data_IF_137649652801
#
_entry.id   IF_137649652801
#
_cell.length_a   1.000
_cell.length_b   1.000
_cell.length_c   1.000
_cell.angle_alpha   90.00
_cell.angle_beta   90.00
_cell.angle_gamma   90.00
#
_symmetry.space_group_name_H-M   'P 1'
#
loop_
_entity.id
_entity.type
_entity.pdbx_description
1 polymer ?
#
# COMPACT_ATOMS: atom_id res chain seq x y z
N UNK A 1 28.18 30.06 25.93
CA UNK A 1 28.09 29.43 24.89
C UNK A 1 27.30 28.02 25.31
N UNK A 2 26.04 28.01 24.99
CA UNK A 2 24.59 26.87 25.20
C UNK A 2 25.09 25.67 24.30
N UNK A 3 25.54 24.98 24.19
CA UNK A 3 25.38 23.54 23.65
C UNK A 3 24.12 23.59 23.29
N UNK A 4 24.02 23.45 21.65
CA UNK A 4 22.50 23.44 21.14
C UNK A 4 22.69 21.78 21.45
N UNK A 5 21.59 21.04 22.22
CA UNK A 5 21.22 19.83 21.76
C UNK A 5 20.83 19.44 20.40
N UNK A 6 22.01 18.80 20.18
CA UNK A 6 21.19 18.08 18.36
C UNK A 6 19.91 17.28 18.49
N UNK A 7 18.86 17.99 17.88
CA UNK A 7 17.67 17.48 18.14
C UNK A 7 17.70 16.53 17.01
N UNK A 8 17.76 15.33 17.41
CA UNK A 8 17.67 14.18 16.54
C UNK A 8 16.79 14.08 15.61
N UNK A 9 17.12 14.56 14.23
CA UNK A 9 15.84 14.02 13.36
C UNK A 9 14.72 12.68 13.24
N UNK A 10 13.76 13.24 13.46
CA UNK A 10 12.71 12.08 13.67
C UNK A 10 12.64 11.28 12.41
N UNK A 11 13.26 10.15 12.17
CA UNK A 11 13.21 9.37 10.70
C UNK A 11 12.86 8.48 11.39
N UNK A 12 11.04 7.84 10.05
CA UNK A 12 10.93 6.98 10.87
C UNK A 12 10.20 5.89 9.39
N UNK A 13 9.78 4.61 10.18
CA UNK A 13 10.02 3.81 8.57
C UNK A 13 8.24 4.07 8.31
N UNK A 14 8.29 3.89 6.69
CA UNK A 14 6.63 3.78 6.05
C UNK A 14 6.00 2.83 6.88
N UNK A 15 4.91 2.78 7.52
CA UNK A 15 3.70 2.13 8.24
C UNK A 15 2.11 1.98 7.31
N UNK A 16 1.44 1.17 7.42
CA UNK A 16 -0.09 0.84 7.06
C UNK A 16 -0.05 0.07 7.93
N UNK A 17 -1.88 0.38 8.07
CA UNK A 17 -3.31 -0.02 9.22
C UNK A 17 -4.31 -0.05 8.52
N UNK A 18 -4.49 -0.95 8.59
CA UNK A 18 -5.80 -1.54 8.35
C UNK A 18 -6.81 -1.05 9.17
N UNK A 19 -7.45 0.22 8.05
CA UNK A 19 -9.06 0.93 9.16
C UNK A 19 -10.01 0.09 9.35
N UNK A 20 -10.68 -0.41 7.82
CA UNK A 20 -11.74 -1.33 7.72
C UNK A 20 -11.72 -1.95 5.91
N UNK A 21 -12.74 -2.92 6.20
CA UNK A 21 -12.86 -3.28 5.00
C UNK A 21 -14.76 -3.22 5.03
N UNK A 22 -15.56 -3.45 3.48
CA UNK A 22 -16.37 -3.20 3.66
C UNK A 22 -16.75 -4.51 2.46
N UNK A 23 -17.73 -4.87 2.59
CA UNK A 23 -18.61 -6.01 1.34
C UNK A 23 -17.51 -7.32 1.74
N UNK A 24 -17.99 -8.40 1.04
CA UNK A 24 -17.01 -9.74 1.20
C UNK A 24 -17.25 -10.67 0.00
N UNK A 25 -16.24 -11.35 -0.23
CA UNK A 25 -16.38 -12.48 -1.50
C UNK A 25 -17.24 -13.42 -1.13
N UNK A 26 -18.16 -13.73 -0.31
CA UNK A 26 -18.91 -14.53 -0.01
C UNK A 26 -20.51 -13.45 -0.05
N UNK A 27 -20.30 -12.38 0.08
CA UNK A 27 -21.72 -11.39 -0.27
C UNK A 27 -21.62 -10.72 -1.88
N UNK A 28 -20.35 -10.99 -2.83
CA UNK A 28 -20.14 -10.51 -4.16
C UNK A 28 -20.93 -11.98 -4.66
N UNK A 29 -20.35 -13.14 -4.02
CA UNK A 29 -20.98 -14.53 -4.95
C UNK A 29 -22.54 -15.00 -4.69
N UNK A 30 -22.86 -14.42 -3.53
CA UNK A 30 -24.27 -14.80 -3.02
C UNK A 30 -25.70 -13.37 -4.19
N UNK A 31 -25.05 -12.49 -4.04
CA UNK A 31 -25.50 -11.10 -5.11
C UNK A 31 -25.79 -12.20 -6.45
N UNK A 32 -25.34 -12.88 -6.98
CA UNK A 32 -25.57 -13.64 -8.14
C UNK A 32 -26.81 -14.67 -8.11
N UNK A 33 -27.11 -14.86 -7.03
CA UNK A 33 -28.65 -15.31 -6.75
C UNK A 33 -28.97 -14.73 -6.68
N UNK A 34 -29.23 -13.67 -5.65
CA UNK A 34 -29.86 -12.50 -6.17
C UNK A 34 -30.58 -11.48 -7.20
N UNK A 35 -29.69 -11.79 -7.81
CA UNK A 35 -30.12 -10.64 -9.18
C UNK A 35 -30.33 -11.65 -10.44
N UNK A 36 -29.87 -12.57 -10.13
CA UNK A 36 -30.21 -13.37 -11.53
C UNK A 36 -31.03 -14.84 -11.34
N UNK A 37 -31.38 -15.11 -10.16
CA UNK A 37 -32.08 -16.54 -9.70
C UNK A 37 -33.32 -16.01 -8.28
N UNK A 38 -33.72 -14.31 -8.31
CA UNK A 38 -34.61 -13.71 -7.66
C UNK A 38 -34.51 -15.18 -6.35
N UNK A 39 -33.45 -14.95 -5.47
CA UNK A 39 -33.37 -15.54 -3.82
C UNK A 39 -33.27 -14.39 -3.20
N UNK A 40 -34.01 -14.47 -2.36
CA UNK A 40 -33.60 -13.26 -0.69
C UNK A 40 -32.40 -13.30 -0.73
N UNK A 41 -31.71 -11.91 -0.32
CA UNK A 41 -30.90 -12.00 0.40
C UNK A 41 -30.07 -13.15 1.54
N UNK A 42 -31.10 -13.30 2.28
CA UNK A 42 -30.64 -14.54 3.69
C UNK A 42 -30.82 -15.84 2.67
N UNK A 43 -31.42 -15.89 1.80
CA UNK A 43 -31.13 -17.40 1.31
C UNK A 43 -29.56 -17.52 0.56
N UNK A 44 -29.33 -16.43 -0.22
CA UNK A 44 -28.63 -16.47 -0.79
C UNK A 44 -26.95 -16.73 -0.05
N UNK A 45 -26.70 -16.03 0.97
CA UNK A 45 -26.10 -15.95 2.36
C UNK A 45 -26.03 -17.49 2.64
N UNK A 46 -27.05 -17.42 2.76
CA UNK A 46 -27.38 -18.81 3.51
C UNK A 46 -26.30 -19.81 2.85
N UNK A 47 -26.71 -20.41 1.36
CA UNK A 47 -26.41 -21.43 0.53
C UNK A 47 -24.70 -20.92 0.04
N UNK A 48 -24.76 -20.26 0.17
CA UNK A 48 -22.92 -19.68 -0.14
C UNK A 48 -21.79 -19.86 1.20
N UNK A 49 -22.55 -19.72 2.25
CA UNK A 49 -21.64 -19.64 3.34
C UNK A 49 -22.04 -21.48 3.85
N UNK A 50 -22.65 -21.99 3.14
CA UNK A 50 -23.41 -23.80 3.62
C UNK A 50 -22.19 -24.35 1.70
N UNK A 51 -21.69 -23.47 1.41
CA UNK A 51 -21.35 -24.60 -0.32
C UNK A 51 -19.50 -23.12 -0.24
N UNK A 52 -18.91 -23.12 0.54
CA UNK A 52 -17.70 -22.19 0.64
C UNK A 52 -16.65 -22.16 -0.80
N UNK A 53 -17.18 -23.85 -1.82
CA UNK A 53 -16.63 -23.98 -2.53
C UNK A 53 -17.19 -23.05 -4.31
N UNK A 54 -18.56 -22.79 -3.70
CA UNK A 54 -19.07 -22.08 -4.41
C UNK A 54 -18.57 -20.54 -4.72
N UNK A 55 -18.63 -19.83 -3.61
CA UNK A 55 -17.59 -18.79 -3.56
C UNK A 55 -16.74 -18.63 -4.17
N UNK A 56 -15.82 -19.64 -3.91
CA UNK A 56 -14.57 -19.70 -4.96
C UNK A 56 -14.47 -19.77 -6.10
N UNK A 57 -15.35 -20.43 -6.40
CA UNK A 57 -15.79 -20.70 -7.79
C UNK A 57 -16.60 -19.77 -8.78
N UNK A 58 -17.12 -18.66 -8.05
CA UNK A 58 -18.00 -17.63 -8.22
C UNK A 58 -16.64 -16.39 -8.43
N UNK A 59 -16.31 -16.09 -7.37
CA UNK A 59 -14.99 -14.96 -7.81
C UNK A 59 -14.27 -15.31 -8.79
N UNK A 60 -13.33 -16.51 -8.62
CA UNK A 60 -12.53 -16.80 -10.04
C UNK A 60 -13.10 -16.58 -11.15
N UNK A 61 -14.31 -17.37 -11.64
CA UNK A 61 -14.91 -16.99 -12.29
C UNK A 61 -15.00 -15.70 -13.31
N UNK A 62 -15.54 -14.63 -11.97
CA UNK A 62 -15.68 -13.43 -12.79
C UNK A 62 -13.93 -12.72 -13.38
N UNK A 63 -12.94 -13.36 -12.26
CA UNK A 63 -11.80 -12.60 -12.33
C UNK A 63 -11.54 -13.13 -13.92
N UNK A 64 -11.28 -14.30 -14.23
CA UNK A 64 -11.08 -14.96 -15.35
C UNK A 64 -12.11 -14.45 -16.82
N UNK A 65 -13.26 -14.26 -16.38
CA UNK A 65 -14.41 -14.10 -17.39
C UNK A 65 -14.01 -12.44 -17.89
N UNK A 66 -13.46 -11.74 -16.86
CA UNK A 66 -13.15 -10.21 -17.13
C UNK A 66 -14.72 -9.62 -16.54
N UNK A 67 -15.42 -10.05 -15.56
CA UNK A 67 -16.16 -9.17 -15.03
C UNK A 67 -16.12 -8.54 -13.92
N UNK A 68 -15.25 -7.90 -13.86
CA UNK A 68 -14.09 -7.38 -12.48
C UNK A 68 -15.22 -6.34 -12.11
N UNK A 69 -16.50 -5.77 -12.68
CA UNK A 69 -17.82 -4.65 -11.97
C UNK A 69 -18.01 -4.67 -10.78
N UNK A 70 -18.43 -6.38 -10.62
CA UNK A 70 -18.95 -7.02 -9.44
C UNK A 70 -17.99 -7.22 -8.22
N UNK A 71 -16.44 -6.90 -8.64
CA UNK A 71 -15.30 -6.34 -7.25
C UNK A 71 -15.82 -5.15 -6.59
N UNK A 72 -16.10 -4.42 -6.93
CA UNK A 72 -16.50 -2.74 -7.00
C UNK A 72 -17.08 -3.13 -5.65
N UNK A 73 -18.13 -3.97 -5.22
CA UNK A 73 -18.72 -4.11 -3.89
C UNK A 73 -18.12 -4.52 -2.43
N UNK A 74 -17.09 -4.51 -2.56
CA UNK A 74 -15.90 -5.01 -1.60
C UNK A 74 -14.87 -4.17 -1.58
N UNK A 75 -13.94 -3.98 -0.69
CA UNK A 75 -12.85 -2.97 -0.68
C UNK A 75 -12.39 -2.82 0.97
N UNK A 76 -11.42 -1.71 1.23
CA UNK A 76 -10.49 -2.13 2.27
C UNK A 76 -10.10 0.08 2.23
N UNK A 77 -10.02 0.27 3.11
CA UNK A 77 -9.79 1.71 3.81
C UNK A 77 -8.50 1.47 4.51
N UNK A 78 -7.11 2.09 4.74
CA UNK A 78 -5.96 2.03 5.20
C UNK A 78 -5.57 3.47 5.74
N UNK A 79 -5.15 3.56 6.57
CA UNK A 79 -4.11 4.63 7.23
C UNK A 79 -2.87 4.24 6.68
N UNK A 80 -2.33 5.22 5.96
CA UNK A 80 -1.15 4.72 5.51
C UNK A 80 0.21 6.53 5.74
N UNK A 81 1.64 5.99 6.02
CA UNK A 81 2.59 6.63 6.19
C UNK A 81 3.57 6.24 5.75
N UNK A 82 4.16 7.61 4.79
CA UNK A 82 4.88 7.83 4.03
C UNK A 82 5.49 9.02 3.77
N UNK A 83 6.61 8.73 3.10
CA UNK A 83 7.05 9.93 2.47
C UNK A 83 6.23 10.69 1.38
N UNK A 84 6.47 12.16 1.35
CA UNK A 84 5.75 13.19 0.01
C UNK A 84 5.75 12.79 -1.48
N UNK A 85 7.25 11.85 -1.39
CA UNK A 85 7.70 10.99 -2.76
C UNK A 85 6.51 10.47 -2.93
N UNK A 86 6.31 9.15 -2.04
CA UNK A 86 5.63 8.19 -2.16
C UNK A 86 3.79 8.62 -2.19
N UNK A 87 3.77 9.46 -1.72
CA UNK A 87 2.44 10.03 -1.69
C UNK A 87 1.94 10.29 -3.12
N UNK A 88 2.98 11.14 -4.08
CA UNK A 88 2.71 11.73 -5.04
C UNK A 88 2.83 10.48 -6.50
N UNK A 89 3.08 9.59 -6.04
CA UNK A 89 2.46 8.49 -6.91
C UNK A 89 1.13 7.28 -6.63
N UNK A 90 1.28 7.38 -5.42
CA UNK A 90 0.06 7.11 -4.82
C UNK A 90 -1.33 7.47 -5.35
N UNK A 91 -1.20 8.93 -5.38
CA UNK A 91 -2.29 9.82 -5.64
C UNK A 91 -2.73 9.82 -7.06
N UNK A 92 -2.26 8.99 -7.93
CA UNK A 92 -1.78 8.90 -9.03
C UNK A 92 -3.35 7.59 -9.40
N UNK A 93 -4.13 6.85 -8.17
CA UNK A 93 -4.36 5.82 -8.72
C UNK A 93 -6.38 6.79 -8.27
N UNK A 94 -6.83 7.14 -9.41
CA UNK A 94 -7.83 7.78 -9.73
C UNK A 94 -8.98 7.40 -8.42
N UNK A 95 -9.64 6.57 -8.84
CA UNK A 95 -10.58 5.07 -8.16
C UNK A 95 -10.42 4.81 -7.26
N UNK A 96 -9.90 5.84 -6.38
CA UNK A 96 -9.66 5.74 -4.90
C UNK A 96 -10.71 7.14 -3.98
N UNK A 97 -10.42 7.25 -2.91
CA UNK A 97 -10.57 8.23 -1.88
C UNK A 97 -9.05 8.32 -1.31
N UNK A 98 -9.47 9.74 -0.95
CA UNK A 98 -7.75 10.17 -0.43
C UNK A 98 -7.85 11.35 0.84
N UNK A 99 -7.91 11.04 2.14
CA UNK A 99 -7.99 12.07 2.76
C UNK A 99 -6.44 12.42 3.80
N UNK A 100 -5.52 13.27 3.57
CA UNK A 100 -4.55 13.23 3.59
C UNK A 100 -3.57 14.64 4.37
N UNK A 101 -2.59 14.76 5.28
CA UNK A 101 -2.51 15.41 6.43
C UNK A 101 -2.21 16.81 5.23
N UNK A 102 -2.34 17.72 5.70
CA UNK A 102 -2.22 19.19 5.10
C UNK A 102 -1.17 20.10 5.99
N UNK A 103 0.20 20.36 4.58
CA UNK A 103 1.09 21.12 5.27
C UNK A 103 0.74 22.47 5.20
N UNK A 104 -0.39 22.87 4.87
CA UNK A 104 -1.33 24.36 4.99
C UNK A 104 -1.87 24.17 6.68
N UNK A 105 -2.00 23.00 7.21
CA UNK A 105 -3.48 23.38 8.45
C UNK A 105 -2.14 22.26 9.39
N UNK A 106 -1.43 21.75 9.22
CA UNK A 106 -0.77 20.58 10.68
C UNK A 106 0.45 21.91 10.78
N UNK A 107 0.57 22.34 12.19
CA UNK A 107 1.85 22.69 12.55
C UNK A 107 2.61 22.11 12.87
N UNK A 108 3.62 21.90 11.76
CA UNK A 108 4.96 20.93 12.36
C UNK A 108 5.90 21.43 13.03
N UNK A 109 5.47 22.86 13.61
CA UNK A 109 6.88 23.42 14.67
C UNK A 109 6.13 22.75 15.65
N UNK A 110 5.67 22.12 15.94
CA UNK A 110 5.09 21.34 17.29
C UNK A 110 5.85 20.10 17.50
N UNK A 111 6.72 19.02 17.02
CA UNK A 111 7.39 18.48 16.69
C UNK A 111 6.60 17.59 16.04
N UNK A 112 6.03 17.56 14.93
CA UNK A 112 5.92 16.71 13.87
C UNK A 112 6.53 16.58 12.58
N UNK A 113 7.37 17.16 12.88
CA UNK A 113 8.71 17.03 11.55
C UNK A 113 9.28 15.93 11.98
N UNK A 114 9.00 14.91 10.37
CA UNK A 114 9.15 13.62 10.55
C UNK A 114 9.42 13.19 9.26
N UNK A 115 10.53 12.52 9.19
CA UNK A 115 10.79 12.18 7.70
C UNK A 115 11.18 10.40 7.31
N UNK A 116 10.82 10.31 6.85
CA UNK A 116 10.89 8.54 5.42
C UNK A 116 11.89 8.73 4.45
N UNK A 117 13.17 7.85 5.39
CA UNK A 117 14.23 6.93 4.51
C UNK A 117 14.61 6.02 4.79
N UNK A 118 15.13 5.11 3.73
CA UNK A 118 15.35 4.10 4.18
C UNK A 118 16.93 4.07 4.23
N UNK A 119 17.31 2.81 5.22
CA UNK A 119 18.05 3.00 6.66
C UNK A 119 19.30 3.22 6.32
N UNK A 120 19.78 3.23 5.00
CA UNK A 120 21.06 3.06 4.37
C UNK A 120 21.35 4.68 3.65
N UNK A 121 19.85 5.45 3.37
CA UNK A 121 19.93 6.92 3.52
C UNK A 121 20.23 7.95 4.33
N UNK A 122 19.30 7.12 5.48
CA UNK A 122 19.06 7.82 7.04
C UNK A 122 20.55 8.27 7.56
N UNK A 123 21.54 7.03 7.72
CA UNK A 123 22.84 7.14 7.67
C UNK A 123 23.75 8.04 7.65
N UNK A 124 23.57 8.17 6.29
CA UNK A 124 24.44 9.41 5.65
C UNK A 124 23.63 10.67 5.22
N UNK A 125 22.49 10.56 5.31
CA UNK A 125 22.00 12.09 4.78
C UNK A 125 21.06 12.48 6.44
N UNK A 126 21.08 12.23 7.25
CA UNK A 126 20.14 12.73 8.53
C UNK A 126 20.73 14.09 9.02
N UNK A 127 21.62 14.34 9.14
CA UNK A 127 22.18 15.55 9.28
C UNK A 127 21.80 16.55 8.88
N UNK A 128 21.71 16.62 7.54
CA UNK A 128 21.40 17.52 6.27
C UNK A 128 19.77 18.08 6.62
N UNK A 129 18.51 16.93 7.10
CA UNK A 129 17.29 16.68 7.28
C UNK A 129 17.28 18.06 8.54
N UNK A 130 18.41 17.60 9.09
CA UNK A 130 18.25 18.91 10.96
C UNK A 130 18.22 20.32 10.09
N UNK A 131 19.49 20.44 9.39
CA UNK A 131 19.18 22.54 8.79
C UNK A 131 18.26 22.58 7.87
N UNK A 132 17.50 21.50 7.10
CA UNK A 132 15.99 21.66 6.43
C UNK A 132 14.74 22.24 7.80
N UNK A 133 15.02 21.00 8.95
CA UNK A 133 14.13 21.41 9.55
C UNK A 133 13.90 22.38 10.58
N UNK A 134 15.45 23.28 10.85
CA UNK A 134 15.59 24.85 11.50
C UNK A 134 15.16 25.79 10.05
N UNK A 135 15.72 25.53 9.02
CA UNK A 135 15.01 26.04 8.32
C UNK A 135 13.66 26.33 8.20
N UNK A 136 12.98 25.40 8.17
CA UNK A 136 11.54 25.85 8.33
C UNK A 136 10.81 26.35 9.52
N UNK A 137 11.26 25.71 10.69
CA UNK A 137 10.86 26.46 11.74
C UNK A 137 11.15 28.18 11.78
N UNK A 138 12.55 28.29 11.42
CA UNK A 138 12.87 29.69 10.87
C UNK A 138 11.53 30.76 10.29
N UNK A 139 11.41 29.96 9.02
CA UNK A 139 10.62 30.45 8.47
C UNK A 139 8.90 30.57 8.93
N UNK A 140 8.71 29.97 10.04
CA UNK A 140 7.24 29.77 10.56
C UNK A 140 7.07 31.37 11.18
N UNK A 141 7.98 32.00 12.06
CA UNK A 141 8.22 32.66 12.73
C UNK A 141 7.87 34.49 11.86
N UNK A 142 7.91 34.32 10.60
CA UNK A 142 7.64 35.03 9.74
C UNK A 142 6.51 34.60 8.54
N UNK A 143 6.38 33.54 8.50
CA UNK A 143 5.72 33.14 7.12
C UNK A 143 4.42 32.18 7.51
N UNK A 144 3.37 31.85 6.51
CA UNK A 144 2.10 31.27 6.75
C UNK A 144 2.79 30.36 6.20
N UNK A 145 2.03 29.02 7.01
CA UNK A 145 2.23 27.12 6.70
C UNK A 145 2.41 26.96 5.33
N UNK A 146 1.69 27.67 4.34
CA UNK A 146 1.29 27.49 3.21
C UNK A 146 2.77 28.14 1.84
N UNK A 147 3.31 28.93 2.80
CA UNK A 147 4.90 29.70 2.44
C UNK A 147 6.12 29.00 2.73
N UNK A 148 5.92 28.86 3.78
CA UNK A 148 7.12 28.16 4.53
C UNK A 148 7.50 26.52 4.18
N UNK A 149 6.32 26.03 3.69
CA UNK A 149 6.08 24.60 3.33
C UNK A 149 7.01 23.92 2.17
N UNK A 150 7.58 25.87 0.66
CA UNK A 150 8.47 25.67 -0.11
C UNK A 150 9.96 24.73 0.63
N UNK A 151 9.97 24.78 1.57
CA UNK A 151 11.60 24.17 2.17
C UNK A 151 11.21 22.62 2.53
N UNK A 152 10.48 22.24 3.01
CA UNK A 152 10.37 20.56 3.06
C UNK A 152 10.19 20.02 1.92
N UNK A 153 11.31 18.94 2.68
CA UNK A 153 11.65 18.07 1.50
C UNK A 153 10.66 17.24 0.90
N UNK A 154 10.70 15.85 -0.07
CA UNK A 154 10.06 14.76 -0.31
C UNK A 154 10.10 13.82 0.40
N UNK A 155 11.10 14.34 1.43
CA UNK A 155 11.34 13.06 2.40
C UNK A 155 10.64 13.02 3.66
N UNK A 156 9.89 14.68 3.81
CA UNK A 156 8.79 15.11 4.18
C UNK A 156 7.81 13.37 4.72
N UNK A 157 7.77 13.09 6.01
CA UNK A 157 6.05 12.16 6.23
C UNK A 157 5.18 13.05 5.72
N UNK A 158 4.13 12.01 5.66
CA UNK A 158 2.67 12.60 5.91
C UNK A 158 1.68 11.16 5.72
N UNK A 159 0.88 11.56 6.47
CA UNK A 159 -0.35 10.47 6.52
C UNK A 159 -1.47 11.08 5.96
N UNK A 160 -1.86 9.50 4.94
CA UNK A 160 -2.78 9.74 4.29
C UNK A 160 -3.83 8.21 4.47
N UNK A 161 -4.93 8.60 4.85
CA UNK A 161 -5.99 7.72 4.97
C UNK A 161 -6.43 7.77 3.47
N UNK A 162 -6.36 6.35 3.14
CA UNK A 162 -6.64 6.12 1.39
C UNK A 162 -8.08 4.98 1.43
N UNK A 163 -8.60 4.94 0.66
CA UNK A 163 -9.92 3.81 0.34
C UNK A 163 -10.17 3.59 -1.33
N UNK A 164 -9.69 1.86 -1.26
CA UNK A 164 -10.13 1.62 -2.63
C UNK A 164 -11.12 0.28 -2.82
N UNK A 165 -11.50 0.11 -4.07
CA UNK A 165 -12.37 -1.24 -3.98
C UNK A 165 -11.59 -2.17 -4.76
N UNK A 166 -11.97 -3.64 -4.68
CA UNK A 166 -11.41 -4.79 -4.68
C UNK A 166 -10.66 -4.52 -6.09
N UNK A 167 -11.65 -4.26 -7.14
CA UNK A 167 -10.94 -3.69 -8.86
C UNK A 167 -10.34 -3.25 -8.41
N UNK A 168 -9.85 -2.03 -8.26
CA UNK A 168 -9.13 -0.59 -8.25
C UNK A 168 -7.33 -1.42 -7.51
N UNK A 169 -8.11 -1.99 -6.20
CA UNK A 169 -6.74 -2.15 -5.45
C UNK A 169 -5.93 -3.48 -5.79
N UNK A 170 -6.56 -4.91 -6.28
CA UNK A 170 -6.60 -5.81 -6.61
C UNK A 170 -5.87 -5.91 -8.23
N UNK A 171 -6.49 -5.05 -9.22
CA UNK A 171 -6.36 -5.46 -10.75
C UNK A 171 -5.24 -4.36 -11.35
N UNK A 172 -5.13 -3.28 -10.55
CA UNK A 172 -5.07 -2.28 -10.96
C UNK A 172 -3.30 -1.85 -9.78
N UNK A 173 -3.80 -1.51 -9.00
CA UNK A 173 -2.94 -1.12 -8.03
C UNK A 173 -1.84 -1.87 -7.23
N UNK A 174 -2.29 -3.31 -7.47
CA UNK A 174 -1.43 -4.87 -7.22
C UNK A 174 -0.19 -4.57 -8.11
N UNK A 175 -0.63 -4.66 -9.48
CA UNK A 175 0.25 -4.88 -10.70
C UNK A 175 1.02 -4.39 -11.33
N UNK A 176 0.83 -2.80 -10.68
CA UNK A 176 1.55 -1.68 -10.93
C UNK A 176 2.17 -0.96 -9.86
N UNK A 177 2.40 -1.33 -8.47
CA UNK A 177 3.00 -0.75 -7.06
C UNK A 177 4.12 -1.74 -6.69
N UNK A 178 3.75 -3.01 -6.82
CA UNK A 178 4.29 -4.32 -6.23
C UNK A 178 5.04 -4.70 -7.53
N UNK A 179 5.42 -4.12 -9.17
CA UNK A 179 6.17 -4.46 -10.14
C UNK A 179 7.61 -4.20 -9.74
N UNK A 180 8.13 -4.80 -10.26
CA UNK A 180 9.88 -4.29 -9.83
C UNK A 180 10.70 -2.72 -10.17
N UNK A 181 9.89 -2.40 -11.30
CA UNK A 181 10.05 -1.00 -12.29
C UNK A 181 9.96 0.10 -10.53
N UNK A 182 8.56 0.16 -9.81
CA UNK A 182 7.68 0.59 -8.68
C UNK A 182 8.57 1.63 -8.10
N UNK A 183 8.97 2.59 -7.24
CA UNK A 183 9.61 3.09 -6.66
C UNK A 183 9.86 1.71 -5.18
N UNK A 184 10.91 2.13 -4.54
CA UNK A 184 10.72 0.84 -3.79
C UNK A 184 10.17 1.45 -2.04
N UNK A 185 9.70 2.49 -2.04
CA UNK A 185 8.35 2.33 -0.57
C UNK A 185 7.14 2.36 -1.35
N UNK A 186 6.59 3.02 -2.29
CA UNK A 186 5.21 2.42 -2.67
C UNK A 186 5.05 0.99 -2.93
N UNK A 187 6.32 0.40 -3.24
CA UNK A 187 6.21 -1.03 -3.36
C UNK A 187 5.92 -1.43 -1.83
N UNK A 188 6.96 -1.12 -1.08
CA UNK A 188 6.77 -1.96 0.37
C UNK A 188 5.22 -1.71 0.98
N UNK A 189 4.62 -0.32 0.64
CA UNK A 189 3.83 -0.01 1.21
C UNK A 189 2.38 -0.77 0.41
N UNK A 190 2.54 -0.90 -0.85
CA UNK A 190 1.36 -2.07 -1.31
C UNK A 190 1.74 -3.30 -1.29
N UNK A 191 2.68 -3.92 -1.12
CA UNK A 191 2.98 -5.39 0.01
C UNK A 191 2.57 -5.70 1.31
N UNK A 192 2.68 -4.83 2.23
CA UNK A 192 2.06 -4.18 3.18
C UNK A 192 0.60 -3.90 3.36
N UNK A 193 -0.18 -3.34 2.22
CA UNK A 193 -1.46 -3.06 2.40
C UNK A 193 -2.08 -4.90 1.75
N UNK A 194 -1.54 -5.36 0.90
CA UNK A 194 -1.81 -6.66 0.53
C UNK A 194 -1.38 -7.64 1.29
N UNK A 195 -1.23 -8.06 2.42
CA UNK A 195 -0.51 -8.94 3.31
C UNK A 195 -1.82 -8.42 4.46
N UNK A 196 -2.54 -7.17 4.78
CA UNK A 196 -3.24 -6.90 5.52
C UNK A 196 -4.65 -7.44 4.58
N UNK A 197 -5.14 -7.74 3.58
CA UNK A 197 -6.11 -8.33 3.58
C UNK A 197 -6.07 -9.82 2.71
N UNK A 198 -5.11 -10.50 2.85
CA UNK A 198 -5.08 -12.17 2.54
C UNK A 198 -5.71 -12.98 3.37
N UNK A 199 -5.90 -12.69 4.54
CA UNK A 199 -7.28 -13.52 5.42
C UNK A 199 -8.21 -12.80 5.42
N UNK A 200 -8.98 -11.58 4.57
CA UNK A 200 -9.72 -10.62 4.58
C UNK A 200 -11.04 -11.27 3.65
N UNK A 201 -9.95 -11.33 2.15
CA UNK A 201 -10.14 -11.65 0.69
C UNK A 201 -9.63 -12.74 0.06
N UNK A 202 -9.66 -14.42 1.03
CA UNK A 202 -8.64 -15.15 0.62
C UNK A 202 -8.64 -15.61 -0.58
N UNK A 203 -9.97 -15.87 -1.18
CA UNK A 203 -9.89 -16.13 -3.17
C UNK A 203 -9.44 -15.22 -4.02
N UNK A 204 -9.73 -14.16 -4.42
CA UNK A 204 -8.88 -13.10 -4.63
C UNK A 204 -7.11 -12.52 -4.38
N UNK A 205 -7.15 -12.38 -3.11
CA UNK A 205 -5.82 -12.52 -3.01
C UNK A 205 -5.04 -13.42 -3.47
N UNK A 206 -5.42 -14.94 -3.56
CA UNK A 206 -4.54 -15.92 -3.96
C UNK A 206 -4.78 -15.92 -5.35
N UNK A 207 -5.94 -15.89 -6.32
CA UNK A 207 -5.80 -15.35 -7.38
C UNK A 207 -5.05 -14.63 -8.23
N UNK A 208 -5.16 -13.12 -7.43
CA UNK A 208 -4.20 -12.36 -7.80
C UNK A 208 -2.87 -12.30 -7.26
N UNK A 209 -2.14 -13.14 -6.64
CA UNK A 209 -1.15 -13.58 -6.34
C UNK A 209 -0.52 -14.58 -7.55
N UNK A 210 -1.19 -15.40 -7.31
CA UNK A 210 -0.99 -16.56 -8.95
C UNK A 210 -0.94 -15.73 -10.55
N UNK A 211 -1.60 -14.47 -10.47
CA UNK A 211 -1.75 -13.95 -11.72
C UNK A 211 -1.05 -12.81 -11.65
N UNK A 212 -0.47 -12.31 -10.69
CA UNK A 212 0.06 -10.92 -11.09
C UNK A 212 1.12 -10.51 -12.08
N UNK A 213 2.18 -11.81 -12.28
CA UNK A 213 3.42 -11.08 -13.19
C UNK A 213 2.64 -11.01 -14.71
N UNK A 214 1.16 -11.20 -15.10
CA UNK A 214 0.63 -11.58 -16.21
C UNK A 214 -0.25 -10.01 -16.28
N UNK A 215 -0.81 -9.94 -14.79
CA UNK A 215 -1.74 -8.44 -15.26
C UNK A 215 -0.83 -7.08 -15.59
N UNK A 216 0.27 -6.97 -15.64
CA UNK A 216 0.98 -6.43 -16.08
C UNK A 216 2.36 -6.70 -16.93
N UNK A 217 2.42 -6.27 -17.92
CA UNK A 217 3.87 -6.26 -19.13
C UNK A 217 4.63 -5.84 -18.36
N UNK A 218 5.07 -5.31 -17.51
CA UNK A 218 6.24 -4.56 -17.27
C UNK A 218 6.51 -5.15 -15.52
N UNK A 219 5.55 -5.77 -15.30
CA UNK A 219 5.80 -6.27 -14.04
C UNK A 219 7.47 -6.86 -13.00
N UNK A 220 7.75 -8.05 -14.15
CA UNK A 220 9.14 -8.58 -13.69
C UNK A 220 10.09 -7.62 -14.67
N UNK A 221 10.15 -6.41 -14.97
CA UNK A 221 10.86 -5.63 -15.36
C UNK A 221 12.42 -5.77 -14.75
N UNK A 222 13.47 -6.06 -15.16
CA UNK A 222 15.01 -5.93 -14.44
C UNK A 222 15.11 -7.35 -13.31
N UNK A 223 14.16 -8.20 -13.50
CA UNK A 223 14.18 -9.69 -12.60
C UNK A 223 15.45 -10.11 -12.75
N UNK A 224 16.48 -10.37 -13.90
CA UNK A 224 17.44 -10.72 -14.32
C UNK A 224 18.51 -10.39 -13.68
N UNK A 225 18.49 -8.99 -13.26
CA UNK A 225 19.50 -8.78 -12.17
C UNK A 225 19.64 -8.62 -10.70
N UNK A 226 18.16 -9.03 -10.51
CA UNK A 226 18.24 -9.35 -8.71
C UNK A 226 18.32 -10.91 -8.64
N UNK A 227 18.04 -11.66 -9.66
CA UNK A 227 17.55 -13.32 -9.43
C UNK A 227 19.00 -14.29 -8.78
N UNK A 228 20.22 -13.26 -9.47
CA UNK A 228 20.91 -13.88 -8.41
C UNK A 228 21.42 -13.37 -6.45
N UNK A 229 20.96 -12.54 -6.78
CA UNK A 229 20.58 -12.19 -5.18
C UNK A 229 20.28 -12.83 -4.29
N UNK A 230 18.82 -12.43 -5.21
CA UNK A 230 17.36 -13.42 -4.28
C UNK A 230 17.54 -14.93 -4.15
N UNK A 231 18.31 -15.28 -4.97
CA UNK A 231 18.21 -16.94 -5.37
C UNK A 231 17.17 -17.58 -6.49
N UNK A 232 16.19 -16.38 -6.39
CA UNK A 232 15.14 -16.77 -7.63
C UNK A 232 14.53 -15.53 -8.75
N UNK A 233 13.55 -16.76 -9.61
CA UNK A 233 13.54 -15.54 -10.79
C UNK A 233 12.07 -15.65 -10.63
N UNK A 234 11.20 -15.49 -9.36
CA UNK A 234 9.96 -15.45 -9.19
C UNK A 234 9.52 -13.81 -8.70
N UNK A 235 9.39 -13.27 -9.78
CA UNK A 235 9.53 -11.58 -9.61
C UNK A 235 8.74 -11.18 -8.41
N UNK A 236 7.75 -11.86 -7.96
CA UNK A 236 6.67 -11.76 -6.62
C UNK A 236 8.02 -11.37 -5.73
N UNK A 237 8.34 -12.71 -5.93
CA UNK A 237 9.38 -13.33 -4.48
C UNK A 237 10.45 -11.79 -4.27
N UNK A 238 10.98 -11.68 -5.32
CA UNK A 238 12.41 -10.63 -5.65
C UNK A 238 11.69 -9.42 -5.04
N UNK A 239 10.21 -8.78 -5.46
CA UNK A 239 9.95 -7.96 -5.53
C UNK A 239 9.40 -7.35 -3.98
N UNK A 240 9.27 -8.51 -3.16
CA UNK A 240 9.25 -8.57 -1.38
C UNK A 240 9.92 -8.32 -0.71
N UNK A 241 11.17 -9.03 -1.66
CA UNK A 241 12.90 -9.62 -1.16
C UNK A 241 12.98 -8.06 -0.87
N UNK A 242 13.67 -7.56 -1.96
CA UNK A 242 13.58 -5.71 -2.30
C UNK A 242 13.08 -4.81 -1.35
N UNK A 243 12.04 -4.95 -1.74
CA UNK A 243 11.65 -3.91 -0.93
C UNK A 243 11.53 -3.75 0.31
N UNK A 244 11.52 -5.13 1.02
CA UNK A 244 11.34 -5.16 2.57
C UNK A 244 12.90 -5.03 2.95
N UNK A 245 13.63 -5.91 2.45
CA UNK A 245 15.56 -5.67 2.76
C UNK A 245 16.01 -4.24 2.89
N UNK A 246 15.12 -3.34 1.90
CA UNK A 246 15.76 -2.36 1.60
C UNK A 246 15.66 -1.54 2.74
N UNK A 247 14.11 -1.61 3.39
CA UNK A 247 13.77 -0.72 4.24
C UNK A 247 14.27 -1.56 6.02
N UNK A 248 14.21 -2.56 5.86
CA UNK A 248 14.83 -3.59 7.14
C UNK A 248 13.80 -3.99 7.80
N UNK A 249 13.02 -4.34 7.14
CA UNK A 249 11.56 -4.64 7.74
C UNK A 249 11.18 -6.07 7.12
N UNK A 250 10.85 -6.99 8.37
CA UNK A 250 10.33 -8.29 7.87
C UNK A 250 9.64 -8.33 7.00
N UNK A 251 9.14 -9.21 6.55
CA UNK A 251 7.96 -9.97 5.58
C UNK A 251 7.40 -10.13 6.81
N UNK A 252 5.98 -9.68 6.73
CA UNK A 252 4.39 -10.09 7.77
C UNK A 252 4.18 -11.77 6.92
N UNK A 253 3.40 -12.12 8.00
CA UNK A 253 3.17 -13.59 8.26
C UNK A 253 2.12 -14.15 6.33
N UNK A 254 1.09 -13.01 6.30
CA UNK A 254 0.78 -13.41 5.08
C UNK A 254 1.17 -13.59 4.02
N UNK A 255 2.13 -12.58 3.11
CA UNK A 255 3.02 -12.60 2.26
C UNK A 255 4.19 -13.91 2.54
N UNK A 256 4.69 -14.22 3.89
CA UNK A 256 5.48 -15.20 4.34
C UNK A 256 4.97 -16.56 4.01
N UNK A 257 3.68 -16.78 3.91
CA UNK A 257 2.83 -17.85 3.57
C UNK A 257 2.82 -17.95 2.32
N UNK A 258 2.27 -17.02 1.15
CA UNK A 258 2.05 -16.79 -0.22
C UNK A 258 3.26 -16.97 -0.96
N UNK A 259 4.54 -17.11 -0.36
CA UNK A 259 5.76 -17.12 -0.71
C UNK A 259 6.52 -18.60 -0.49
N UNK A 260 5.90 -19.51 0.16
CA UNK A 260 5.99 -20.76 0.94
C UNK A 260 5.19 -21.78 -0.03
N UNK A 261 4.23 -21.32 -0.53
CA UNK A 261 3.06 -21.90 -1.09
C UNK A 261 2.80 -22.02 -2.29
N UNK A 262 3.70 -23.01 -3.55
CA UNK A 262 3.91 -22.78 -4.62
C UNK A 262 2.17 -22.68 -5.27
#
# INVERSE_FOLDING_TARGET
MQEVKVNVVNIIKPRVELVLTWGSEELVAAMTDVVYRAYSIEDALRRVRERPELVARRITGFLRDGHHSVLEFMGASWLVEGSRAFTHELVRHRVASYWQESQRYVDYTKGQLRYVLPPSLASQWAGHLDGVSQAYVKAREGFAPEDARYLLPNAMASRVWVQMNAREFFLNFMPLRTGLGAFHEIRLIAWLMFDSLVDRFPIIARWVWDNLPRLHSDYCRGVERLSSVYGTSDCRVVSIRDAFSKWGVEIPRGLAILINQP
#
